data_IF_343392573840
#
_entry.id   IF_343392573840
#
_cell.length_a   1.000
_cell.length_b   1.000
_cell.length_c   1.000
_cell.angle_alpha   90.00
_cell.angle_beta   90.00
_cell.angle_gamma   90.00
#
_symmetry.space_group_name_H-M   'P 1'
#
loop_
_entity.id
_entity.type
_entity.pdbx_description
1 polymer ?
#
# COMPACT_ATOMS: atom_id res chain seq x y z
N UNK A 1 -16.35 -12.49 18.27
CA UNK A 1 -16.96 -13.27 17.22
C UNK A 1 -16.08 -14.32 17.01
N UNK A 2 -15.35 -14.48 17.00
CA UNK A 2 -14.84 -16.17 16.87
C UNK A 2 -15.18 -17.35 17.98
N UNK A 3 -14.36 -16.97 19.08
CA UNK A 3 -14.62 -17.79 19.84
C UNK A 3 -16.20 -18.30 19.83
N UNK A 4 -17.24 -17.26 20.37
CA UNK A 4 -18.49 -17.22 20.33
C UNK A 4 -19.42 -18.08 19.22
N UNK A 5 -18.90 -17.79 18.06
CA UNK A 5 -19.45 -18.70 16.52
C UNK A 5 -18.68 -20.14 17.07
N UNK A 6 -17.51 -20.84 17.71
CA UNK A 6 -17.36 -21.85 17.76
C UNK A 6 -18.60 -22.39 18.74
N UNK A 7 -18.16 -21.80 20.00
CA UNK A 7 -19.14 -22.34 21.11
C UNK A 7 -20.18 -22.82 20.65
N UNK A 8 -21.30 -21.92 19.87
CA UNK A 8 -22.45 -22.02 19.36
C UNK A 8 -22.50 -23.12 18.38
N UNK A 9 -21.09 -23.56 17.74
CA UNK A 9 -21.72 -24.48 16.42
C UNK A 9 -20.98 -26.11 17.81
N UNK A 10 -20.54 -25.85 19.14
CA UNK A 10 -20.18 -27.06 19.65
C UNK A 10 -19.10 -27.19 20.22
N UNK A 11 -18.25 -26.81 19.58
CA UNK A 11 -16.71 -26.43 18.97
C UNK A 11 -16.29 -26.37 20.32
N UNK A 12 -16.29 -26.19 21.74
CA UNK A 12 -16.01 -26.01 23.38
C UNK A 12 -14.47 -26.17 23.83
N UNK A 13 -13.92 -27.85 23.02
CA UNK A 13 -12.54 -28.16 22.81
C UNK A 13 -11.42 -27.18 21.95
N UNK A 14 -11.94 -26.35 21.26
CA UNK A 14 -11.19 -26.15 19.94
C UNK A 14 -10.34 -24.96 20.55
N UNK A 15 -8.74 -24.78 20.89
CA UNK A 15 -8.08 -23.77 22.05
C UNK A 15 -7.91 -22.66 20.85
N UNK A 16 -7.92 -21.25 21.06
CA UNK A 16 -7.60 -20.33 19.53
C UNK A 16 -6.53 -19.67 20.66
N UNK A 17 -4.63 -20.10 20.06
CA UNK A 17 -3.80 -18.88 20.24
C UNK A 17 -3.53 -17.81 19.44
N UNK A 18 -3.75 -16.95 20.08
CA UNK A 18 -3.57 -15.61 19.74
C UNK A 18 -2.02 -15.19 19.53
N UNK A 19 -1.29 -15.15 18.61
CA UNK A 19 -0.04 -14.31 18.38
C UNK A 19 0.18 -13.34 18.40
N UNK A 20 -0.62 -12.57 18.43
CA UNK A 20 -0.69 -11.36 18.98
C UNK A 20 -0.48 -10.29 17.08
N UNK A 21 -0.37 -10.81 15.80
CA UNK A 21 0.50 -10.54 14.95
C UNK A 21 -0.77 -9.66 14.00
N UNK A 22 -2.10 -9.00 14.45
CA UNK A 22 -2.50 -8.54 13.49
C UNK A 22 -2.07 -7.23 13.11
N UNK A 23 -3.18 -6.70 12.15
CA UNK A 23 -2.60 -5.37 11.51
C UNK A 23 -3.83 -4.72 10.95
N UNK A 24 -4.01 -3.56 11.95
CA UNK A 24 -5.29 -2.95 11.60
C UNK A 24 -5.21 -2.15 9.72
N UNK A 25 -6.70 -2.63 9.54
CA UNK A 25 -6.55 -2.07 7.94
C UNK A 25 -6.54 -0.19 8.05
N UNK A 26 -6.16 0.08 6.78
CA UNK A 26 -6.19 1.75 6.87
C UNK A 26 -5.88 2.11 5.79
N UNK A 27 -6.39 2.89 4.79
CA UNK A 27 -6.87 3.45 3.89
C UNK A 27 -6.60 4.83 3.74
N UNK A 28 -6.34 5.72 2.68
CA UNK A 28 -6.22 7.03 2.60
C UNK A 28 -7.17 7.19 1.57
N UNK A 29 -7.59 8.74 1.62
CA UNK A 29 -8.69 9.20 0.23
C UNK A 29 -7.86 9.72 -0.74
N UNK A 30 -7.65 9.32 -2.30
CA UNK A 30 -7.28 9.46 -3.28
C UNK A 30 -7.07 10.79 -3.76
N UNK A 31 -7.99 11.98 -3.15
CA UNK A 31 -7.72 12.92 -3.03
C UNK A 31 -6.76 13.80 -2.16
N UNK A 32 -5.97 13.07 -1.36
CA UNK A 32 -4.95 13.41 -0.80
C UNK A 32 -4.19 14.02 -1.22
N UNK A 33 -2.50 14.75 -0.88
CA UNK A 33 -2.37 15.66 -1.63
C UNK A 33 -0.64 14.81 -2.02
N UNK A 34 -0.55 14.03 -0.81
CA UNK A 34 0.26 12.42 -1.73
C UNK A 34 0.00 11.60 -2.47
N UNK A 35 -1.25 11.41 -2.38
CA UNK A 35 -1.89 10.36 -3.28
C UNK A 35 -2.18 11.17 -5.20
N UNK A 36 -2.14 12.85 -4.79
CA UNK A 36 -2.09 13.37 -6.19
C UNK A 36 -1.29 13.48 -6.68
N UNK A 37 -0.01 14.12 -5.82
CA UNK A 37 1.14 14.01 -6.14
C UNK A 37 2.00 12.75 -7.14
N UNK A 38 1.41 11.50 -6.78
CA UNK A 38 2.08 10.44 -6.55
C UNK A 38 1.45 9.68 -8.34
N UNK A 39 0.13 10.12 -8.16
CA UNK A 39 -0.47 9.68 -9.44
C UNK A 39 -0.58 10.85 -10.50
N UNK A 40 -0.24 12.03 -10.26
CA UNK A 40 0.41 13.16 -11.58
C UNK A 40 1.88 12.98 -11.94
N UNK A 41 2.31 12.23 -11.10
CA UNK A 41 3.96 11.83 -11.06
C UNK A 41 4.38 10.62 -12.02
N UNK A 42 3.21 9.93 -11.80
CA UNK A 42 3.23 8.75 -12.92
C UNK A 42 2.58 8.51 -14.24
N UNK A 43 1.81 9.80 -14.23
CA UNK A 43 1.09 10.17 -15.66
C UNK A 43 2.43 10.87 -16.35
N UNK A 44 3.45 11.71 -15.46
CA UNK A 44 3.87 12.25 -16.04
C UNK A 44 5.28 11.52 -16.75
N UNK A 45 5.19 10.59 -16.52
CA UNK A 45 6.97 9.60 -16.81
C UNK A 45 6.18 8.33 -17.32
N UNK A 46 5.51 7.89 -17.06
CA UNK A 46 5.20 6.15 -17.92
C UNK A 46 4.39 6.70 -19.08
N UNK A 47 3.93 5.49 -19.85
CA UNK A 47 3.07 5.48 -21.11
C UNK A 47 1.56 5.76 -20.99
N UNK A 48 1.73 4.93 -19.84
CA UNK A 48 0.34 4.37 -19.51
C UNK A 48 -0.46 5.22 -18.42
N UNK A 49 -1.55 5.31 -17.87
CA UNK A 49 -2.09 6.14 -16.91
C UNK A 49 -2.29 5.14 -15.74
N UNK A 50 -1.89 5.92 -14.66
CA UNK A 50 -1.98 5.24 -12.96
C UNK A 50 -3.24 4.82 -13.37
N UNK A 51 -2.95 3.54 -12.39
CA UNK A 51 -4.80 2.78 -12.13
C UNK A 51 -4.06 3.17 -10.41
N UNK A 52 -5.39 3.62 -9.77
CA UNK A 52 -5.16 3.94 -8.20
C UNK A 52 -6.29 2.94 -7.92
N UNK A 53 -5.56 2.32 -6.82
CA UNK A 53 -6.16 0.66 -5.85
C UNK A 53 -6.48 1.44 -4.55
N UNK A 54 -7.75 1.87 -4.31
CA UNK A 54 -8.30 2.32 -2.66
C UNK A 54 -7.16 1.51 -1.48
N UNK A 55 -7.17 0.05 -1.68
CA UNK A 55 -6.12 -1.08 -0.65
C UNK A 55 -5.60 -1.97 -1.63
N UNK A 56 -4.30 -1.95 -1.24
CA UNK A 56 -3.83 -3.36 -1.12
C UNK A 56 -4.65 -4.62 -0.90
N UNK A 57 -4.69 -5.99 -1.92
CA UNK A 57 -4.85 -7.31 -1.02
C UNK A 57 -3.98 -7.74 0.00
N UNK A 58 -2.71 -7.57 0.17
CA UNK A 58 -1.69 -7.55 0.96
C UNK A 58 -1.65 -6.76 2.26
N UNK A 59 -1.36 -7.18 3.39
CA UNK A 59 -1.65 -6.64 4.52
C UNK A 59 -0.15 -6.13 4.77
N UNK A 60 -0.37 -4.71 5.45
CA UNK A 60 1.05 -4.03 6.22
C UNK A 60 0.71 -3.09 7.72
N UNK A 61 1.42 -2.88 7.77
CA UNK A 61 1.69 -2.05 9.15
C UNK A 61 0.79 -0.62 8.98
N UNK A 62 0.17 -0.16 8.04
CA UNK A 62 -0.34 1.00 7.55
C UNK A 62 -0.97 2.11 8.47
N UNK A 63 -1.52 1.35 9.47
CA UNK A 63 -2.11 1.86 10.47
C UNK A 63 -1.68 2.92 11.32
N UNK A 64 -0.44 1.94 12.16
CA UNK A 64 0.29 2.26 13.24
C UNK A 64 1.75 2.98 12.67
N UNK A 65 1.86 3.15 11.39
CA UNK A 65 3.19 4.07 10.60
C UNK A 65 2.04 5.22 10.46
N UNK A 66 0.77 5.31 9.66
CA UNK A 66 0.39 6.58 9.27
C UNK A 66 -1.27 6.84 10.15
N UNK A 67 -2.18 5.79 9.96
CA UNK A 67 -3.06 6.03 10.28
C UNK A 67 -3.57 6.09 12.11
N UNK A 68 -2.62 5.99 12.97
CA UNK A 68 -2.55 6.58 14.30
C UNK A 68 -3.00 8.03 14.41
N UNK A 69 -2.00 8.45 13.60
CA UNK A 69 -1.62 10.06 13.63
C UNK A 69 -2.55 10.94 12.49
N UNK A 70 -3.43 9.96 11.43
CA UNK A 70 -3.89 10.42 10.48
C UNK A 70 -3.20 10.96 9.37
N UNK A 71 -2.17 10.76 9.36
CA UNK A 71 -1.31 10.83 8.52
C UNK A 71 -1.45 10.14 6.91
N UNK A 72 -1.59 10.97 5.74
CA UNK A 72 -1.88 10.40 4.36
C UNK A 72 -0.93 9.63 4.01
N UNK A 73 -0.89 8.42 3.49
CA UNK A 73 0.13 7.67 2.58
C UNK A 73 -0.98 6.90 1.03
N UNK A 74 0.28 7.07 0.16
CA UNK A 74 0.11 6.66 -0.86
C UNK A 74 1.46 5.51 -1.37
N UNK A 75 1.20 4.38 -2.33
CA UNK A 75 2.62 3.91 -2.93
C UNK A 75 2.33 3.58 -4.17
N UNK A 76 3.63 3.40 -4.74
CA UNK A 76 3.69 2.96 -6.12
C UNK A 76 5.10 2.55 -5.91
N UNK A 77 5.85 1.77 -6.79
CA UNK A 77 6.57 0.79 -6.63
C UNK A 77 6.64 0.15 -8.39
N UNK A 78 7.92 -0.99 -8.65
CA UNK A 78 8.54 -1.37 -10.10
C UNK A 78 8.49 -2.46 -10.16
N UNK A 79 7.68 -2.80 -9.34
CA UNK A 79 6.88 -4.67 -9.67
C UNK A 79 5.89 -4.16 -10.65
N UNK A 80 6.17 -6.05 -11.56
CA UNK A 80 5.28 -6.14 -12.65
C UNK A 80 4.35 -7.19 -12.25
N UNK A 81 3.60 -8.07 -13.20
CA UNK A 81 2.88 -8.86 -12.84
C UNK A 81 3.12 -10.51 -12.77
N UNK A 82 4.72 -10.36 -13.17
CA UNK A 82 5.50 -11.59 -13.46
C UNK A 82 6.88 -11.16 -12.32
N UNK A 83 7.08 -10.24 -11.44
CA UNK A 83 7.91 -10.05 -10.51
C UNK A 83 8.06 -11.29 -9.33
N UNK A 84 6.91 -12.33 -9.10
CA UNK A 84 7.51 -13.38 -8.51
C UNK A 84 7.47 -12.83 -7.28
N UNK A 85 6.91 -11.86 -6.32
CA UNK A 85 7.61 -11.13 -5.05
C UNK A 85 6.81 -12.59 -4.59
N UNK A 86 7.70 -12.89 -3.31
CA UNK A 86 7.89 -14.05 -2.51
C UNK A 86 7.70 -15.72 -3.41
N UNK A 87 8.42 -15.58 -4.83
CA UNK A 87 8.51 -17.09 -5.22
C UNK A 87 9.82 -17.00 -5.68
N UNK A 88 10.22 -18.16 -5.97
CA UNK A 88 11.27 -18.02 -7.24
C UNK A 88 11.49 -17.81 -8.17
N UNK A 89 12.67 -17.00 -8.43
CA UNK A 89 12.74 -15.71 -9.23
C UNK A 89 12.68 -14.91 -9.48
N UNK A 90 12.12 -14.30 -7.97
CA UNK A 90 12.00 -12.83 -8.18
C UNK A 90 12.57 -11.92 -9.00
N UNK A 91 12.18 -10.92 -9.54
CA UNK A 91 12.56 -9.89 -10.84
C UNK A 91 12.20 -8.66 -10.82
N UNK A 92 13.02 -7.73 -11.03
CA UNK A 92 12.53 -6.49 -11.72
C UNK A 92 12.96 -6.27 -13.12
N UNK A 93 11.91 -5.67 -14.26
CA UNK A 93 12.99 -5.20 -15.08
C UNK A 93 13.37 -3.95 -15.32
N UNK A 94 14.59 -3.84 -15.51
CA UNK A 94 15.46 -2.84 -16.07
C UNK A 94 14.75 -1.45 -15.72
N UNK A 95 13.61 -0.82 -17.17
CA UNK A 95 12.96 -0.56 -17.81
C UNK A 95 12.48 0.05 -16.49
N UNK A 96 11.06 -0.57 -15.54
CA UNK A 96 10.32 -0.34 -14.47
C UNK A 96 10.89 -0.02 -13.60
N UNK A 97 12.55 -0.26 -13.49
CA UNK A 97 13.66 0.51 -11.85
C UNK A 97 13.65 1.58 -12.41
N UNK A 98 13.86 1.97 -13.53
CA UNK A 98 14.83 3.02 -14.27
C UNK A 98 13.29 4.16 -13.95
N UNK A 99 12.19 3.53 -14.59
CA UNK A 99 11.19 4.66 -14.82
C UNK A 99 10.69 4.72 -13.51
N UNK A 100 10.71 3.99 -12.29
CA UNK A 100 10.25 4.11 -10.74
C UNK A 100 11.38 4.99 -10.59
N UNK A 101 12.55 5.46 -10.41
CA UNK A 101 13.57 6.43 -10.26
C UNK A 101 12.89 7.86 -10.69
N UNK A 102 12.84 8.02 -12.42
CA UNK A 102 11.89 9.20 -12.51
C UNK A 102 10.86 9.41 -11.99
N UNK A 103 9.72 8.52 -11.89
CA UNK A 103 8.50 8.93 -11.03
C UNK A 103 8.77 9.29 -9.51
N UNK A 104 10.11 8.68 -8.95
CA UNK A 104 10.45 9.35 -7.47
C UNK A 104 10.85 10.66 -7.82
N UNK A 105 11.71 11.21 -8.51
CA UNK A 105 12.33 11.80 -8.47
C UNK A 105 11.11 13.50 -8.94
N UNK A 106 10.31 13.21 -9.60
CA UNK A 106 9.18 13.87 -10.18
C UNK A 106 8.34 13.84 -8.84
N UNK A 107 7.50 12.97 -7.98
CA UNK A 107 6.89 13.17 -6.70
C UNK A 107 7.61 13.69 -5.77
N UNK A 108 9.00 14.12 -5.55
CA UNK A 108 9.26 14.80 -4.89
C UNK A 108 9.47 16.14 -4.88
N UNK A 109 10.01 16.40 -6.26
CA UNK A 109 9.59 18.04 -7.32
C UNK A 109 7.98 18.41 -7.05
N UNK A 110 7.37 17.35 -7.30
CA UNK A 110 5.72 18.01 -7.06
C UNK A 110 5.23 17.76 -5.88
N UNK A 111 5.54 16.97 -5.16
CA UNK A 111 5.01 17.11 -3.73
C UNK A 111 5.34 18.53 -2.26
N UNK A 112 6.91 18.65 -2.61
CA UNK A 112 7.53 20.08 -2.41
C UNK A 112 6.86 21.30 -2.42
N UNK A 113 6.01 21.08 -3.45
CA UNK A 113 5.61 23.12 -4.16
C UNK A 113 3.89 22.55 -3.40
N UNK A 114 3.27 21.30 -3.02
CA UNK A 114 2.20 21.58 -2.84
C UNK A 114 1.78 21.76 -1.31
N UNK A 115 1.62 23.13 -1.02
CA UNK A 115 2.10 24.30 0.25
C UNK A 115 0.45 24.52 1.28
N UNK A 116 -0.28 23.09 1.35
CA UNK A 116 -1.43 22.96 1.30
C UNK A 116 -1.61 21.81 2.77
N UNK A 117 -0.32 21.29 2.89
CA UNK A 117 -0.41 19.65 3.53
C UNK A 117 0.56 20.31 5.03
N UNK A 118 1.05 20.89 5.75
CA UNK A 118 0.83 21.62 6.50
C UNK A 118 -0.04 22.26 7.74
#
# INVERSE_FOLDING_TARGET
>A
LLREHLDRRGFTDVEIVDHHDYLMPWRTSPDSAVARAITDSIAAVSQHPPVVQPTSAGSGPMWELCGRNGVPVASAGVSWHNSHVHAPNESVRIADFVEGIKVMGRLLERFAVDREAV
#
